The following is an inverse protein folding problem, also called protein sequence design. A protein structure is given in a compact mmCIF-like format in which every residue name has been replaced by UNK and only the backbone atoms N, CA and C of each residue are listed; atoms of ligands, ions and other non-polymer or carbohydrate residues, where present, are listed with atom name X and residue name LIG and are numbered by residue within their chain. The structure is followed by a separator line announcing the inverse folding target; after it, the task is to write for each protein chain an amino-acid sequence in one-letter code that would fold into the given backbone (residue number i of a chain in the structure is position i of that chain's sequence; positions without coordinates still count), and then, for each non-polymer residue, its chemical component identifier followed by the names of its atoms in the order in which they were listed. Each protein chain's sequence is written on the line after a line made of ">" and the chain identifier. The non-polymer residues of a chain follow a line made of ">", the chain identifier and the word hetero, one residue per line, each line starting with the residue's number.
data_IF_674656998720
#
_entry.id   IF_674656998720
#
_cell.length_a   1.000
_cell.length_b   1.000
_cell.length_c   1.000
_cell.angle_alpha   90.00
_cell.angle_beta   90.00
_cell.angle_gamma   90.00
#
_symmetry.space_group_name_H-M   'P 1'
#
loop_
_entity.id
_entity.type
_entity.pdbx_description
1 polymer ?
#
# COMPACT_ATOMS: atom_id res chain seq x y z
N UNK A 1 1.39 8.38 -5.69
CA UNK A 1 1.16 8.27 -4.49
C UNK A 1 1.80 7.75 -3.34
N UNK A 2 2.44 8.18 -1.70
CA UNK A 2 2.84 7.24 -0.90
C UNK A 2 1.85 7.14 0.46
N UNK A 3 1.60 6.03 0.50
CA UNK A 3 0.86 6.09 1.62
C UNK A 3 1.66 5.20 2.65
N UNK A 4 2.51 5.73 3.59
CA UNK A 4 3.03 5.52 4.85
C UNK A 4 1.82 4.62 5.88
N UNK A 5 2.48 3.83 6.52
CA UNK A 5 1.46 2.95 7.18
C UNK A 5 -0.28 2.14 6.47
N UNK A 6 -0.24 2.37 5.18
CA UNK A 6 -1.46 1.78 4.78
C UNK A 6 -1.87 0.46 4.55
N UNK A 7 -1.89 -0.26 5.97
CA UNK A 7 -1.99 -1.48 6.12
C UNK A 7 -3.34 -2.03 7.06
N UNK A 8 -4.16 -0.12 7.49
CA UNK A 8 -4.54 -0.18 8.08
C UNK A 8 -5.96 0.29 7.62
N UNK A 9 -7.01 0.18 8.82
CA UNK A 9 -8.30 0.46 7.81
C UNK A 9 -8.63 1.72 7.29
N UNK A 10 -8.29 2.93 7.71
CA UNK A 10 -8.05 4.29 6.91
C UNK A 10 -6.97 3.98 5.43
N UNK A 11 -6.30 3.46 5.43
CA UNK A 11 -5.05 2.94 3.98
C UNK A 11 -5.80 2.07 3.38
N UNK A 12 -6.75 1.14 3.80
CA UNK A 12 -7.67 0.47 2.94
C UNK A 12 -8.89 1.06 1.88
N UNK A 13 -9.61 2.41 2.80
CA UNK A 13 -10.84 2.93 2.58
C UNK A 13 -9.90 3.78 1.15
N UNK A 14 -8.98 4.47 1.86
CA UNK A 14 -8.05 5.31 0.92
C UNK A 14 -7.35 4.77 -0.51
N UNK A 15 -6.90 3.47 -0.36
CA UNK A 15 -6.83 2.80 -1.82
C UNK A 15 -7.64 2.51 -2.46
N UNK A 16 -9.15 1.99 -2.35
CA UNK A 16 -10.11 1.48 -2.03
C UNK A 16 -11.31 2.67 -3.05
N UNK A 17 -10.51 4.16 -2.73
CA UNK A 17 -11.18 5.30 -3.29
C UNK A 17 -9.92 5.28 -4.77
N UNK A 18 -8.85 5.37 -4.43
CA UNK A 18 -7.53 5.51 -5.71
C UNK A 18 -8.03 4.32 -6.73
N UNK A 19 -7.64 3.31 -6.26
CA UNK A 19 -7.82 2.42 -7.72
C UNK A 19 -8.43 3.10 -8.41
N UNK A 20 -9.67 3.77 -8.73
CA UNK A 20 -10.68 4.10 -9.44
C UNK A 20 -10.69 5.36 -10.03
N UNK A 21 -9.18 5.66 -9.50
CA UNK A 21 -8.86 7.07 -9.86
C UNK A 21 -7.87 6.97 -11.23
N UNK A 22 -7.48 7.50 -12.00
CA UNK A 22 -6.47 7.78 -12.80
C UNK A 22 -5.09 8.05 -12.74
N UNK A 23 -4.69 7.40 -11.06
CA UNK A 23 -3.54 7.36 -10.32
C UNK A 23 -2.87 6.37 -11.44
N UNK A 24 -1.15 6.39 -11.63
CA UNK A 24 -0.89 5.74 -12.68
C UNK A 24 -0.35 4.67 -11.44
N UNK A 25 0.41 5.23 -10.15
CA UNK A 25 1.31 4.19 -8.95
C UNK A 25 0.91 4.83 -7.95
N UNK A 26 0.29 3.60 -6.99
CA UNK A 26 -0.04 3.50 -5.45
C UNK A 26 1.45 2.96 -4.74
N UNK A 27 2.35 3.75 -3.87
CA UNK A 27 3.25 2.81 -3.28
C UNK A 27 2.55 2.64 -1.96
N UNK A 28 2.62 1.94 -1.28
CA UNK A 28 1.98 1.18 0.12
C UNK A 28 3.52 0.97 0.64
N UNK A 29 4.09 1.95 2.15
CA UNK A 29 5.39 1.62 2.71
C UNK A 29 4.72 1.60 3.88
N UNK A 30 4.89 0.14 4.24
CA UNK A 30 4.78 -0.86 5.51
C UNK A 30 6.13 -1.73 6.52
N UNK A 31 5.78 -1.92 7.69
CA UNK A 31 7.37 -2.76 8.53
C UNK A 31 6.51 -4.22 7.85
N UNK A 32 5.37 -4.46 8.03
CA UNK A 32 4.36 -5.48 8.51
C UNK A 32 4.42 -6.63 7.21
N UNK A 33 5.00 -7.64 7.05
CA UNK A 33 5.19 -7.94 5.68
C UNK A 33 4.18 -9.06 5.58
N UNK A 34 3.56 -9.30 6.95
CA UNK A 34 1.92 -9.99 6.59
C UNK A 34 0.52 -9.76 6.25
N UNK A 35 0.71 -8.30 6.55
CA UNK A 35 -0.21 -7.15 6.06
C UNK A 35 -0.04 -6.76 4.71
N UNK A 36 1.17 -6.66 4.22
CA UNK A 36 1.20 -6.18 3.29
C UNK A 36 0.97 -7.92 1.97
N UNK A 37 1.36 -8.96 2.54
CA UNK A 37 0.93 -10.05 1.50
C UNK A 37 -0.26 -9.94 1.52
N UNK A 38 -1.18 -10.14 2.87
CA UNK A 38 -2.55 -10.19 3.14
C UNK A 38 -3.31 -8.96 1.95
N UNK A 39 -2.50 -7.92 2.11
CA UNK A 39 -3.60 -7.07 0.87
C UNK A 39 -3.27 -7.33 -0.58
N UNK A 40 -1.78 -7.80 -0.97
CA UNK A 40 -1.47 -8.21 -2.24
C UNK A 40 -2.62 -9.31 -2.86
N UNK A 41 -2.97 -10.13 -1.73
CA UNK A 41 -3.45 -11.18 -1.89
C UNK A 41 -5.24 -10.52 -2.34
N UNK A 42 -5.64 -9.99 -1.44
CA UNK A 42 -7.04 -9.38 -1.47
C UNK A 42 -7.58 -8.09 -2.52
N UNK A 43 -6.50 -7.47 -3.12
CA UNK A 43 -6.20 -6.70 -4.00
C UNK A 43 -5.50 -7.27 -5.57
N UNK A 44 -5.10 -8.45 -5.86
CA UNK A 44 -5.53 -9.46 -6.54
C UNK A 44 -4.21 -8.87 -7.99
N UNK A 45 -3.34 -8.74 -7.36
CA UNK A 45 -2.21 -8.27 -7.88
C UNK A 45 -2.65 -7.04 -9.01
N UNK A 46 -3.06 -5.89 -8.99
CA UNK A 46 -3.47 -5.21 -9.41
C UNK A 46 -1.34 -3.96 -9.99
N UNK A 47 -2.02 -3.75 -11.02
CA UNK A 47 -0.77 -3.11 -11.36
C UNK A 47 -0.32 -1.44 -10.86
N UNK A 48 -1.57 -1.12 -10.20
CA UNK A 48 -1.01 0.24 -10.10
C UNK A 48 -0.39 -0.21 -8.30
N UNK A 49 -0.63 -1.22 -7.70
CA UNK A 49 0.58 -1.37 -6.21
C UNK A 49 1.40 -1.99 -6.04
N UNK A 50 2.57 -0.89 -5.42
CA UNK A 50 3.22 -1.52 -5.36
C UNK A 50 3.68 -1.40 -3.56
N UNK A 51 3.73 -2.75 -3.47
CA UNK A 51 4.52 -2.99 -1.71
C UNK A 51 5.79 -2.35 -1.32
N UNK A 52 6.44 -1.91 -0.87
CA UNK A 52 7.49 -1.49 -0.13
C UNK A 52 7.91 -1.77 1.49
N UNK A 53 8.70 -2.69 1.67
CA UNK A 53 8.66 -2.71 3.22
C UNK A 53 9.58 -1.75 2.89
N UNK A 54 9.53 -1.12 4.70
CA UNK A 54 10.78 -0.31 5.15
C UNK A 54 10.06 -0.17 6.45
N UNK A 55 10.96 0.90 7.44
CA UNK A 55 10.93 1.72 8.50
C UNK A 55 10.88 3.09 8.44
N UNK A 56 9.86 4.00 8.61
CA UNK A 56 9.57 5.35 8.62
C UNK A 56 10.98 5.88 9.73
N UNK A 57 11.63 5.07 10.18
CA UNK A 57 12.32 6.07 11.34
C UNK A 57 14.27 5.47 11.00
N UNK A 58 14.81 4.75 10.02
CA UNK A 58 15.72 5.30 9.14
C UNK A 58 16.04 5.58 7.96
N UNK A 59 16.30 6.88 7.74
CA UNK A 59 16.93 7.07 6.36
C UNK A 59 18.02 6.24 6.15
N UNK A 60 18.00 5.19 5.01
CA UNK A 60 19.17 5.23 4.54
C UNK A 60 19.75 6.22 3.43
#
# INVERSE_FOLDING_TARGET
>A
MLITDGTGTFGNAVLNRFLYTDIGEIRIFSRDEKKQHDMRLAYGNNRKLRFTIGGVRRPA
#
